data_IF_670781282387
#
_entry.id   IF_670781282387
#
_cell.length_a   1.000
_cell.length_b   1.000
_cell.length_c   1.000
_cell.angle_alpha   90.00
_cell.angle_beta   90.00
_cell.angle_gamma   90.00
#
_symmetry.space_group_name_H-M   'P 1'
#
loop_
_entity.id
_entity.type
_entity.pdbx_description
1 polymer ?
#
# COMPACT_ATOMS: atom_id res chain seq x y z
N UNK A 1 -19.78 -23.01 -13.16
CA UNK A 1 -19.84 -21.12 -13.40
C UNK A 1 -18.62 -20.71 -13.67
N UNK A 2 -18.00 -20.95 -14.47
CA UNK A 2 -17.02 -20.42 -14.71
C UNK A 2 -17.29 -18.95 -15.41
N UNK A 3 -17.06 -17.83 -14.58
CA UNK A 3 -16.75 -16.89 -14.81
C UNK A 3 -15.57 -16.74 -15.14
N UNK A 4 -14.78 -15.94 -16.27
CA UNK A 4 -14.00 -15.90 -16.12
C UNK A 4 -13.71 -14.70 -15.31
N UNK A 5 -12.19 -14.62 -14.58
CA UNK A 5 -12.18 -13.37 -13.75
C UNK A 5 -13.30 -13.92 -12.94
N UNK A 6 -14.92 -13.82 -13.15
CA UNK A 6 -15.86 -13.09 -12.12
C UNK A 6 -15.77 -14.99 -10.94
N UNK A 7 -15.09 -15.90 -11.21
CA UNK A 7 -14.65 -17.08 -10.95
C UNK A 7 -13.92 -17.57 -9.86
N UNK A 8 -13.58 -16.37 -9.98
CA UNK A 8 -11.77 -16.43 -9.15
C UNK A 8 -12.31 -15.14 -7.79
N UNK A 9 -11.38 -15.83 -6.45
CA UNK A 9 -11.86 -15.05 -5.19
C UNK A 9 -10.80 -13.68 -5.76
N UNK A 10 -11.13 -12.41 -4.55
CA UNK A 10 -10.59 -11.38 -4.94
C UNK A 10 -9.14 -11.54 -4.78
N UNK A 11 -8.73 -12.66 -3.88
CA UNK A 11 -7.20 -12.45 -3.79
C UNK A 11 -6.73 -13.47 -5.01
N UNK A 12 -7.31 -14.30 -5.60
CA UNK A 12 -6.81 -14.80 -6.79
C UNK A 12 -6.99 -13.50 -7.97
N UNK A 13 -7.84 -12.95 -8.03
CA UNK A 13 -7.79 -12.21 -9.09
C UNK A 13 -6.91 -10.51 -8.90
N UNK A 14 -6.49 -10.84 -7.65
CA UNK A 14 -5.15 -9.63 -7.37
C UNK A 14 -3.94 -10.59 -7.96
N UNK A 15 -3.79 -11.32 -7.22
CA UNK A 15 -2.62 -12.01 -7.85
C UNK A 15 -1.89 -12.25 -9.26
N UNK A 16 -3.57 -12.27 -9.84
CA UNK A 16 -3.11 -12.50 -11.51
C UNK A 16 -2.72 -11.26 -12.10
N UNK A 17 -3.36 -9.87 -11.55
CA UNK A 17 -3.18 -8.80 -11.69
C UNK A 17 -1.09 -8.50 -11.89
N UNK A 18 -1.18 -8.57 -10.89
CA UNK A 18 0.38 -8.82 -10.17
C UNK A 18 1.35 -9.44 -11.15
N UNK A 19 0.61 -10.75 -11.38
CA UNK A 19 1.57 -11.29 -12.24
C UNK A 19 1.42 -10.91 -13.40
N UNK A 20 0.20 -10.20 -14.02
CA UNK A 20 0.22 -9.63 -15.41
C UNK A 20 1.62 -8.91 -15.05
N UNK A 21 1.59 -7.84 -14.18
CA UNK A 21 2.32 -6.38 -13.96
C UNK A 21 3.62 -7.03 -14.11
N UNK A 22 3.96 -8.40 -13.70
CA UNK A 22 5.61 -8.42 -13.72
C UNK A 22 5.80 -8.97 -14.67
N UNK A 23 5.16 -9.65 -15.47
CA UNK A 23 5.11 -10.24 -17.02
C UNK A 23 5.84 -9.54 -17.70
N UNK A 24 5.89 -7.60 -17.54
CA UNK A 24 6.65 -7.26 -18.69
C UNK A 24 8.01 -6.82 -17.88
N UNK A 25 8.29 -7.54 -16.97
CA UNK A 25 9.88 -7.05 -16.19
C UNK A 25 10.12 -5.71 -15.96
N UNK A 26 8.86 -4.97 -14.74
CA UNK A 26 8.87 -3.55 -14.72
C UNK A 26 10.26 -3.10 -13.78
N UNK A 27 10.72 -2.25 -13.90
CA UNK A 27 12.32 -2.05 -12.54
C UNK A 27 10.97 -1.25 -11.56
N UNK A 28 9.82 -0.43 -11.87
CA UNK A 28 8.97 -0.39 -10.51
C UNK A 28 7.73 -1.13 -10.96
N UNK A 29 7.30 -1.64 -9.42
CA UNK A 29 5.59 -1.48 -9.21
C UNK A 29 4.72 -0.93 -8.68
N UNK A 30 3.55 -0.25 -9.45
CA UNK A 30 2.82 0.28 -8.41
C UNK A 30 1.71 -0.48 -8.43
N UNK A 31 1.31 0.05 -7.05
CA UNK A 31 0.08 -1.33 -6.56
C UNK A 31 -0.82 -0.20 -5.30
N UNK A 32 -1.87 -0.16 -6.02
CA UNK A 32 -3.04 1.35 -5.54
C UNK A 32 -3.80 0.21 -4.98
N UNK A 33 -4.39 0.46 -3.44
CA UNK A 33 -5.01 -0.16 -2.49
C UNK A 33 -5.01 -1.60 -3.20
N UNK A 34 -4.11 -2.24 -2.85
CA UNK A 34 -3.99 -3.61 -3.24
C UNK A 34 -5.05 -4.34 -2.08
N UNK A 35 -5.08 -4.10 -1.13
CA UNK A 35 -5.34 -5.23 -0.12
C UNK A 35 -7.16 -4.45 0.03
N UNK A 36 -7.43 -3.96 -0.80
CA UNK A 36 -8.88 -2.98 -0.13
C UNK A 36 -9.96 -3.91 -0.03
N UNK A 37 -10.35 -4.75 -1.11
CA UNK A 37 -10.96 -5.54 -0.87
C UNK A 37 -11.42 -7.06 -0.69
N UNK A 38 -10.19 -6.91 -0.20
CA UNK A 38 -10.11 -8.97 0.62
C UNK A 38 -10.11 -9.13 1.65
N UNK A 39 -10.49 -10.09 2.15
CA UNK A 39 -10.80 -10.68 3.49
C UNK A 39 -9.46 -10.65 3.93
N UNK A 40 -9.33 -10.80 5.56
CA UNK A 40 -8.15 -10.79 6.47
C UNK A 40 -6.84 -11.92 5.52
N UNK A 41 -7.58 -13.30 5.00
CA UNK A 41 -6.69 -14.66 4.64
C UNK A 41 -5.75 -14.15 3.53
N UNK A 42 -6.76 -13.26 2.85
CA UNK A 42 -6.03 -13.48 1.11
C UNK A 42 -5.65 -11.99 1.26
N UNK A 43 -5.64 -10.94 2.12
CA UNK A 43 -4.67 -9.85 2.60
C UNK A 43 -3.54 -10.47 2.88
N UNK A 44 -3.46 -11.51 3.98
CA UNK A 44 -2.20 -12.02 4.69
C UNK A 44 -1.11 -12.45 2.66
N UNK A 45 -1.98 -13.24 2.22
CA UNK A 45 -1.36 -13.94 0.85
C UNK A 45 -0.78 -12.72 0.27
N UNK A 46 -1.14 -11.64 -0.42
CA UNK A 46 -0.97 -10.64 -1.10
C UNK A 46 0.16 -9.85 -0.52
N UNK A 47 0.10 -9.71 1.10
CA UNK A 47 0.91 -9.12 1.97
C UNK A 47 2.59 -9.75 1.82
N UNK A 48 2.57 -10.94 1.98
CA UNK A 48 3.62 -12.38 1.71
C UNK A 48 4.06 -12.18 0.75
N UNK A 49 3.20 -11.88 -0.43
CA UNK A 49 3.74 -11.72 -1.84
C UNK A 49 4.38 -10.77 -2.05
N UNK A 50 3.94 -9.54 -1.59
CA UNK A 50 4.88 -8.10 -2.00
C UNK A 50 6.14 -8.70 -1.22
N UNK A 51 5.95 -8.74 -0.06
CA UNK A 51 7.23 -9.17 1.07
C UNK A 51 8.14 -10.37 0.08
N UNK A 52 8.04 -10.90 -0.73
CA UNK A 52 8.73 -11.58 -1.91
C UNK A 52 9.41 -10.78 -3.14
N UNK A 53 8.54 -10.26 -3.71
CA UNK A 53 8.49 -9.30 -4.59
C UNK A 53 9.34 -8.44 -4.55
N UNK A 54 9.29 -7.42 -3.43
CA UNK A 54 10.48 -6.73 -3.24
C UNK A 54 11.64 -6.73 -3.18
N UNK A 55 12.32 -8.22 -3.16
CA UNK A 55 13.56 -8.87 -3.08
C UNK A 55 13.84 -8.07 -4.63
N UNK A 56 13.10 -8.40 -5.51
CA UNK A 56 13.42 -8.27 -6.93
C UNK A 56 12.71 -6.78 -7.91
N UNK A 57 11.92 -6.51 -7.06
CA UNK A 57 11.23 -4.84 -7.69
C UNK A 57 11.58 -3.93 -6.81
N UNK A 58 11.08 -2.69 -7.38
CA UNK A 58 11.01 -1.58 -6.04
C UNK A 58 9.68 -1.77 -6.14
N UNK A 59 9.11 -1.44 -5.30
CA UNK A 59 7.79 -1.35 -5.25
C UNK A 59 7.24 -0.21 -4.59
N UNK A 60 6.26 0.73 -5.06
CA UNK A 60 5.26 1.75 -4.96
C UNK A 60 4.09 1.41 -4.22
N UNK A 61 3.44 1.08 -2.91
CA UNK A 61 2.06 1.06 -2.74
C UNK A 61 1.24 2.46 -2.52
N UNK A 62 0.07 2.65 -2.87
CA UNK A 62 -0.96 3.85 -2.55
C UNK A 62 -2.00 2.92 -1.54
N UNK A 63 -1.60 3.52 -0.42
CA UNK A 63 -2.91 3.28 0.69
C UNK A 63 -3.41 4.22 1.31
N UNK A 64 -4.31 4.23 1.89
CA UNK A 64 -5.22 5.03 3.47
C UNK A 64 -4.82 3.53 4.79
N UNK A 65 -4.75 2.45 4.45
CA UNK A 65 -4.59 1.44 5.36
C UNK A 65 -3.11 1.56 6.00
N UNK A 66 -3.02 1.96 6.72
CA UNK A 66 -2.16 2.35 7.78
C UNK A 66 -1.32 1.25 8.03
N UNK A 67 -2.21 0.75 9.14
CA UNK A 67 -1.77 -0.74 9.45
C UNK A 67 -0.95 -1.64 8.65
N UNK A 68 -1.12 -1.76 7.07
CA UNK A 68 -1.07 -2.36 6.14
C UNK A 68 0.36 -1.73 5.99
N UNK A 69 0.54 -0.52 5.48
CA UNK A 69 1.53 0.26 5.37
C UNK A 69 2.79 0.37 6.55
N UNK A 70 2.76 -0.06 8.16
CA UNK A 70 3.46 -0.47 8.56
C UNK A 70 4.26 -2.10 8.53
N UNK A 71 3.24 -2.66 7.97
CA UNK A 71 3.32 -3.99 7.94
C UNK A 71 4.28 -4.67 6.82
N UNK A 72 4.17 -4.25 5.79
CA UNK A 72 4.63 -4.26 4.10
C UNK A 72 5.92 -3.54 3.83
N UNK A 73 5.94 -1.78 4.32
CA UNK A 73 6.66 -1.18 3.38
C UNK A 73 8.40 -1.30 4.64
N UNK A 74 8.88 -0.62 3.77
CA UNK A 74 10.68 -0.31 3.97
C UNK A 74 10.69 1.42 4.69
N UNK A 75 9.91 2.15 3.61
CA UNK A 75 9.86 3.69 3.90
C UNK A 75 8.27 3.62 3.74
N UNK A 76 7.98 5.06 4.44
CA UNK A 76 6.50 5.41 4.08
C UNK A 76 6.84 6.82 3.66
N UNK A 77 5.60 7.31 3.10
CA UNK A 77 5.39 8.74 2.70
C UNK A 77 3.77 9.25 3.35
N UNK A 78 4.04 10.63 4.09
CA UNK A 78 2.78 10.86 4.10
C UNK A 78 2.18 12.01 3.95
N UNK A 79 1.38 11.52 2.13
CA UNK A 79 1.16 13.08 2.02
C UNK A 79 -0.47 13.85 2.22
N UNK A 80 -0.50 14.81 2.63
CA UNK A 80 -2.06 15.53 3.05
C UNK A 80 -2.43 16.52 2.19
N UNK A 81 -3.49 17.20 2.25
CA UNK A 81 -4.22 18.10 1.97
C UNK A 81 -4.07 19.22 2.68
N UNK A 82 -3.74 20.38 2.23
CA UNK A 82 -4.39 21.78 3.47
C UNK A 82 -5.37 22.00 3.31
N UNK A 83 -6.41 21.86 2.37
CA UNK A 83 -8.13 21.98 2.09
C UNK A 83 -8.45 21.45 1.15
N UNK A 84 -10.14 21.66 0.91
CA UNK A 84 -10.85 20.49 -0.05
C UNK A 84 -10.11 21.54 -1.51
N UNK A 85 -9.91 20.99 -2.41
CA UNK A 85 -9.54 21.80 -3.75
C UNK A 85 -8.41 21.91 -3.97
N UNK A 86 -7.37 21.80 -3.05
CA UNK A 86 -5.82 21.70 -3.06
C UNK A 86 -5.19 20.66 -3.71
N UNK A 87 -3.99 20.92 -3.99
CA UNK A 87 -3.25 19.38 -4.33
C UNK A 87 -2.91 18.77 -2.99
N UNK A 88 -2.18 17.66 -2.88
CA UNK A 88 -2.06 16.80 -2.02
C UNK A 88 -0.31 17.05 -2.15
N UNK A 89 0.02 17.56 -0.71
CA UNK A 89 1.63 16.98 -0.82
C UNK A 89 2.06 16.58 -0.07
N UNK A 90 3.44 16.08 0.06
CA UNK A 90 4.62 15.31 0.64
C UNK A 90 4.77 16.30 2.06
N UNK A 91 4.14 15.75 2.92
CA UNK A 91 4.17 15.82 4.47
C UNK A 91 5.74 15.30 4.99
N UNK A 92 5.77 14.13 4.93
CA UNK A 92 7.40 13.73 5.38
C UNK A 92 7.39 12.02 4.96
N UNK A 93 8.34 12.00 4.94
CA UNK A 93 8.88 10.34 4.41
C UNK A 93 10.89 10.33 5.17
N UNK A 94 10.28 8.89 5.06
CA UNK A 94 11.04 8.05 6.35
C UNK A 94 11.10 6.92 6.00
N UNK A 95 11.98 6.13 6.95
CA UNK A 95 12.01 4.89 7.49
C UNK A 95 10.32 4.41 8.00
N UNK A 96 9.96 3.40 7.51
CA UNK A 96 8.85 3.18 7.95
C UNK A 96 8.57 2.89 9.51
N UNK A 97 9.74 2.81 10.29
CA UNK A 97 9.37 2.09 11.72
C UNK A 97 9.41 3.67 12.01
N UNK A 98 10.07 4.86 11.90
CA UNK A 98 10.43 5.92 12.11
C UNK A 98 8.76 6.82 12.33
N UNK A 99 8.36 6.61 11.03
CA UNK A 99 7.22 7.31 10.65
C UNK A 99 6.23 7.12 11.46
N UNK A 100 6.30 5.97 12.09
CA UNK A 100 4.82 5.13 13.01
C UNK A 100 5.44 5.04 14.41
N UNK A 101 6.43 5.76 14.58
CA UNK A 101 6.81 5.65 16.16
C UNK A 101 7.65 6.70 16.29
N UNK A 102 7.85 8.08 15.71
CA UNK A 102 8.54 9.09 16.17
C UNK A 102 8.76 9.94 14.82
N UNK A 103 7.03 10.26 14.37
CA UNK A 103 7.20 11.31 12.89
C UNK A 103 7.65 13.14 13.53
N UNK A 104 8.31 13.39 12.31
CA UNK A 104 8.74 14.62 12.41
C UNK A 104 7.86 15.81 12.50
N UNK A 105 7.04 14.97 11.79
CA UNK A 105 5.88 16.09 11.65
C UNK A 105 4.37 16.03 12.38
N UNK A 106 3.72 17.26 12.90
CA UNK A 106 2.78 16.82 14.22
C UNK A 106 1.02 16.44 13.02
N UNK A 107 1.93 16.92 11.55
CA UNK A 107 0.85 16.46 10.80
C UNK A 107 0.67 14.93 10.79
N UNK A 108 1.72 13.90 10.21
CA UNK A 108 2.36 13.04 10.27
C UNK A 108 1.64 12.45 11.59
N UNK A 109 1.83 12.87 12.95
CA UNK A 109 2.04 12.15 14.35
C UNK A 109 0.21 11.90 14.34
N UNK A 110 -0.79 13.49 14.07
CA UNK A 110 -2.11 13.28 14.17
C UNK A 110 -2.50 12.28 13.60
N UNK A 111 -1.96 12.23 12.12
CA UNK A 111 -2.42 11.46 11.46
C UNK A 111 -2.93 9.96 11.93
N UNK A 112 -1.64 9.76 12.28
CA UNK A 112 -1.66 7.88 12.90
C UNK A 112 -1.96 7.85 14.26
N UNK A 113 -2.22 8.68 15.06
CA UNK A 113 -2.64 8.84 16.20
C UNK A 113 -4.24 9.13 16.02
N UNK A 114 -5.02 9.11 15.46
CA UNK A 114 -6.37 9.89 14.54
C UNK A 114 -7.19 10.90 15.05
N UNK A 115 -5.88 11.43 15.28
CA UNK A 115 -6.58 12.79 15.55
C UNK A 115 -6.91 14.19 14.73
N UNK A 116 -6.59 13.60 13.28
CA UNK A 116 -6.95 14.56 12.82
C UNK A 116 -8.34 14.27 11.95
N UNK A 117 -8.95 15.86 12.17
CA UNK A 117 -9.99 16.16 11.49
C UNK A 117 -11.41 15.41 11.95
#
# INVERSE_FOLDING_TARGET
MDKPGGGLSGGQQQRLCIARAIAVQPDVLLMDEPCSSLDPISTMAIEDLIGELKQDYTIVIVTHNMQQAARVSDQTAFFNLEAVGKPGRLVEIDDTEKIFSNPMQKATEDYISGRFG
#
